data_IF_507370314436
#
_entry.id   IF_507370314436
#
_cell.length_a   1.000
_cell.length_b   1.000
_cell.length_c   1.000
_cell.angle_alpha   90.00
_cell.angle_beta   90.00
_cell.angle_gamma   90.00
#
_symmetry.space_group_name_H-M   'P 1'
#
loop_
_entity.id
_entity.type
_entity.pdbx_description
1 polymer ?
#
# COMPACT_ATOMS: atom_id res chain seq x y z
N UNK A 1 -48.52 -36.64 -38.79
CA UNK A 1 -48.20 -34.72 -38.43
C UNK A 1 -46.39 -35.06 -37.60
N UNK A 2 -45.61 -34.28 -38.70
CA UNK A 2 -44.68 -34.30 -37.61
C UNK A 2 -43.69 -32.79 -36.82
N UNK A 3 -43.83 -33.48 -35.52
CA UNK A 3 -43.86 -31.98 -34.71
C UNK A 3 -42.50 -31.75 -34.08
N UNK A 4 -42.19 -30.69 -34.82
CA UNK A 4 -40.61 -30.09 -34.47
C UNK A 4 -40.43 -29.10 -33.56
N UNK A 5 -39.86 -29.54 -32.40
CA UNK A 5 -40.10 -28.71 -31.13
C UNK A 5 -38.61 -27.83 -32.07
N UNK A 6 -38.51 -26.49 -31.55
CA UNK A 6 -37.45 -25.79 -31.93
C UNK A 6 -37.06 -25.56 -30.47
N UNK A 7 -36.03 -25.60 -29.98
CA UNK A 7 -35.46 -25.33 -28.70
C UNK A 7 -34.69 -23.97 -28.91
N UNK A 8 -34.94 -22.85 -28.20
CA UNK A 8 -33.98 -21.77 -28.68
C UNK A 8 -33.32 -21.72 -27.30
N UNK A 9 -31.83 -21.79 -27.76
CA UNK A 9 -30.63 -21.31 -26.90
C UNK A 9 -30.49 -20.20 -26.45
N UNK A 10 -30.65 -20.22 -24.88
CA UNK A 10 -30.71 -19.04 -24.17
C UNK A 10 -28.52 -18.97 -24.04
N UNK A 11 -28.11 -18.00 -24.84
CA UNK A 11 -26.97 -17.24 -24.45
C UNK A 11 -26.47 -16.83 -23.50
N UNK A 12 -26.10 -17.34 -22.55
CA UNK A 12 -25.39 -17.02 -21.35
C UNK A 12 -24.48 -16.53 -21.53
N UNK A 13 -24.18 -14.62 -21.39
CA UNK A 13 -23.12 -13.89 -21.70
C UNK A 13 -22.68 -13.70 -20.35
N UNK A 14 -21.46 -14.47 -20.12
CA UNK A 14 -20.93 -14.04 -18.58
C UNK A 14 -20.46 -12.55 -18.78
N UNK A 15 -20.99 -12.25 -17.61
CA UNK A 15 -19.91 -10.54 -17.47
C UNK A 15 -18.53 -11.08 -16.99
N UNK A 16 -17.34 -10.62 -18.35
CA UNK A 16 -16.84 -10.75 -17.60
C UNK A 16 -16.18 -9.97 -16.10
N UNK A 17 -15.36 -10.20 -15.66
CA UNK A 17 -15.20 -9.59 -14.30
C UNK A 17 -13.98 -8.24 -14.70
N UNK A 18 -14.32 -7.02 -14.75
CA UNK A 18 -13.55 -6.14 -15.20
C UNK A 18 -12.36 -6.49 -13.94
N UNK A 19 -11.21 -6.64 -14.55
CA UNK A 19 -9.61 -6.69 -13.74
C UNK A 19 -10.08 -5.21 -13.19
N UNK A 20 -9.60 -5.16 -12.12
CA UNK A 20 -9.83 -3.82 -11.03
C UNK A 20 -8.23 -2.78 -11.73
N UNK A 21 -8.24 -1.20 -12.19
CA UNK A 21 -6.94 -0.74 -12.64
C UNK A 21 -6.29 -0.22 -11.38
N UNK A 22 -5.25 -1.75 -11.14
CA UNK A 22 -4.10 -1.01 -10.23
C UNK A 22 -3.21 -0.19 -10.46
N UNK A 23 -3.14 0.78 -9.94
CA UNK A 23 -2.21 2.04 -10.51
C UNK A 23 -1.47 2.11 -10.11
N UNK A 24 -0.04 2.21 -10.39
CA UNK A 24 1.46 2.34 -9.70
C UNK A 24 2.07 3.99 -9.70
N UNK A 25 2.56 4.38 -9.08
CA UNK A 25 2.99 5.56 -9.05
C UNK A 25 4.64 5.57 -8.30
N UNK A 26 5.84 5.45 -9.48
CA UNK A 26 7.45 5.56 -8.86
C UNK A 26 7.45 6.91 -8.37
N UNK A 27 7.68 6.91 -7.79
CA UNK A 27 7.67 8.62 -6.94
C UNK A 27 8.93 8.77 -6.48
N UNK A 28 10.09 8.17 -6.14
CA UNK A 28 11.10 8.16 -5.47
C UNK A 28 11.12 9.53 -4.50
N UNK A 29 10.47 9.63 -3.71
CA UNK A 29 10.59 10.60 -2.73
C UNK A 29 11.00 11.39 -1.29
N UNK A 30 12.06 11.74 -1.53
CA UNK A 30 12.99 11.95 0.12
C UNK A 30 12.03 12.47 0.90
N UNK A 31 11.52 11.86 2.34
CA UNK A 31 10.89 12.28 3.16
C UNK A 31 11.73 13.26 4.48
N UNK A 32 11.35 14.58 4.05
CA UNK A 32 12.22 15.24 5.17
C UNK A 32 11.98 15.11 6.63
N UNK A 33 12.97 14.95 6.98
CA UNK A 33 13.14 14.87 8.95
C UNK A 33 12.93 15.65 9.75
N UNK A 34 11.67 16.30 9.10
CA UNK A 34 11.22 17.75 10.06
C UNK A 34 9.74 17.22 10.69
N UNK A 35 9.43 18.26 11.20
CA UNK A 35 8.18 18.37 11.86
C UNK A 35 6.84 18.91 11.03
N UNK A 36 6.96 19.47 9.88
CA UNK A 36 6.22 19.35 8.42
C UNK A 36 6.34 18.46 7.87
N UNK A 37 7.24 17.55 7.87
CA UNK A 37 7.42 16.49 6.96
C UNK A 37 6.81 16.42 5.02
N UNK A 38 6.18 15.97 4.60
CA UNK A 38 5.46 15.53 3.25
C UNK A 38 4.41 15.28 2.96
N UNK A 39 3.63 15.93 2.79
CA UNK A 39 2.19 15.84 2.51
C UNK A 39 2.06 15.32 1.09
N UNK A 40 0.90 14.32 0.70
CA UNK A 40 1.52 13.87 -0.79
C UNK A 40 -0.55 13.41 -0.96
N UNK A 41 -0.48 13.46 -2.21
CA UNK A 41 -1.97 13.35 -2.58
C UNK A 41 -1.84 12.13 -3.67
N UNK A 42 -2.37 10.91 -3.30
CA UNK A 42 -2.03 9.47 -4.27
C UNK A 42 -2.59 9.43 -5.32
N UNK A 43 -4.03 10.09 -5.64
CA UNK A 43 -4.20 9.92 -6.74
C UNK A 43 -4.07 11.18 -8.20
N UNK A 44 -3.89 12.28 -7.33
CA UNK A 44 -3.36 13.34 -8.47
C UNK A 44 -1.87 13.61 -8.06
N UNK A 45 -0.89 12.57 -7.71
CA UNK A 45 0.69 12.14 -7.72
C UNK A 45 1.03 13.54 -6.92
N UNK A 46 0.64 14.98 -6.33
CA UNK A 46 1.20 15.91 -6.16
C UNK A 46 1.55 15.94 -4.69
N UNK A 47 2.37 16.49 -4.30
CA UNK A 47 3.38 16.55 -3.08
C UNK A 47 4.08 17.88 -2.91
N UNK A 48 4.04 18.61 -1.26
CA UNK A 48 4.62 19.52 -0.71
C UNK A 48 4.55 19.47 0.59
N UNK A 49 5.29 20.77 1.16
CA UNK A 49 5.84 20.97 2.59
C UNK A 49 3.97 21.50 3.33
N UNK A 50 3.53 21.32 2.74
CA UNK A 50 1.93 21.81 3.78
C UNK A 50 0.96 21.20 3.37
N UNK A 51 -0.10 20.72 3.96
CA UNK A 51 -1.85 20.41 3.77
C UNK A 51 -1.96 21.42 2.90
N UNK A 52 -1.66 22.65 3.24
CA UNK A 52 -2.46 24.01 2.20
C UNK A 52 -2.28 23.56 0.69
N UNK A 53 -0.82 23.09 0.31
CA UNK A 53 -0.09 23.09 -0.77
C UNK A 53 -0.81 22.03 -1.38
N UNK A 54 -1.66 21.07 -0.39
CA UNK A 54 -1.68 20.00 -1.03
C UNK A 54 -3.27 19.89 -1.15
N UNK A 55 -3.60 20.26 -2.66
CA UNK A 55 -5.14 19.86 -1.96
C UNK A 55 -5.90 18.93 -1.62
N UNK A 56 -6.29 18.25 -1.13
CA UNK A 56 -6.70 16.89 -0.98
C UNK A 56 -6.10 15.95 -0.49
N UNK A 57 -5.20 16.34 0.02
CA UNK A 57 -3.77 15.98 0.85
C UNK A 57 -4.66 14.44 1.62
N UNK A 58 -3.92 13.46 0.93
CA UNK A 58 -4.20 11.70 1.78
C UNK A 58 -3.59 11.56 3.05
N UNK A 59 -2.44 11.67 2.67
CA UNK A 59 -0.94 11.75 4.35
C UNK A 59 0.04 12.32 4.38
N UNK A 60 0.49 12.84 5.38
CA UNK A 60 1.67 13.20 5.45
C UNK A 60 2.54 12.42 6.55
N UNK A 61 4.24 12.16 6.10
CA UNK A 61 5.32 11.90 6.17
C UNK A 61 6.01 12.70 7.08
N UNK A 62 6.43 12.48 8.54
CA UNK A 62 6.71 13.55 9.64
C UNK A 62 7.99 13.22 10.49
N UNK A 63 8.76 13.50 11.26
CA UNK A 63 9.07 13.43 12.00
C UNK A 63 8.14 14.34 13.37
N UNK A 64 7.86 13.46 14.74
CA UNK A 64 7.48 14.37 15.60
C UNK A 64 8.60 14.91 16.43
N UNK A 65 9.56 14.89 16.58
CA UNK A 65 10.65 15.45 17.30
C UNK A 65 11.97 15.13 16.46
N UNK A 66 12.26 16.62 15.77
CA UNK A 66 13.55 16.07 14.94
C UNK A 66 15.02 16.18 15.80
N UNK A 67 15.31 16.02 17.13
CA UNK A 67 15.85 16.10 17.91
C UNK A 67 16.15 14.52 18.33
N UNK A 68 15.66 13.41 17.71
CA UNK A 68 15.52 12.46 17.79
C UNK A 68 14.18 11.64 16.48
N UNK A 69 15.39 10.41 15.82
CA UNK A 69 15.07 9.81 14.87
C UNK A 69 13.87 9.17 14.73
N UNK A 70 13.03 9.95 14.05
CA UNK A 70 11.62 9.05 14.34
C UNK A 70 11.01 9.42 13.33
N UNK A 71 10.12 8.27 12.57
CA UNK A 71 8.62 8.93 11.66
C UNK A 71 7.29 8.32 11.87
N UNK A 72 6.24 9.06 11.47
CA UNK A 72 5.07 8.73 11.60
C UNK A 72 4.29 9.62 10.35
N UNK A 73 3.59 8.68 10.32
CA UNK A 73 2.45 8.78 9.28
C UNK A 73 1.06 9.65 10.04
N UNK A 74 0.55 10.57 9.06
CA UNK A 74 -0.16 11.21 9.80
C UNK A 74 -1.67 11.21 8.59
N UNK A 75 -2.43 10.61 8.58
CA UNK A 75 -3.36 10.56 7.75
C UNK A 75 -4.55 11.72 7.53
N UNK A 76 -5.20 11.92 6.48
CA UNK A 76 -6.56 13.26 6.49
C UNK A 76 -7.58 12.48 6.43
N UNK A 77 -8.20 13.19 7.08
CA UNK A 77 -9.70 12.64 7.01
C UNK A 77 -10.70 11.03 6.04
N UNK A 78 -10.75 9.84 6.07
CA UNK A 78 -10.97 9.22 5.19
C UNK A 78 -9.41 8.01 5.24
N UNK A 79 -8.14 8.98 5.49
CA UNK A 79 -6.88 7.90 5.10
C UNK A 79 -6.64 7.07 6.60
N UNK A 80 -6.60 5.46 6.75
CA UNK A 80 -6.12 5.05 7.41
C UNK A 80 -5.05 3.95 6.84
N UNK A 81 -4.01 3.59 8.46
CA UNK A 81 -2.77 2.62 8.15
C UNK A 81 -3.18 1.49 8.46
N UNK A 82 -2.93 0.31 7.58
CA UNK A 82 -3.22 -1.43 8.24
C UNK A 82 -1.40 -1.34 9.29
N UNK A 83 -2.21 -2.09 9.92
CA UNK A 83 -1.53 -2.73 11.56
C UNK A 83 -1.36 -4.17 10.85
N UNK A 84 0.61 -4.74 11.60
CA UNK A 84 0.00 -6.23 11.24
C UNK A 84 -0.85 -6.89 12.37
N UNK A 85 -1.49 -8.00 11.92
CA UNK A 85 -2.17 -8.75 12.37
C UNK A 85 -1.73 -9.04 14.02
N UNK A 86 -2.40 -8.87 14.76
CA UNK A 86 -2.44 -9.26 16.07
C UNK A 86 -1.32 -8.53 16.88
N UNK A 87 -1.00 -7.29 16.13
CA UNK A 87 -0.54 -5.89 16.88
C UNK A 87 -1.99 -4.78 17.22
N UNK A 88 -1.93 -4.91 18.46
CA UNK A 88 -2.55 -3.82 19.34
C UNK A 88 -2.25 -2.38 19.32
N UNK A 89 -2.70 -1.19 18.80
CA UNK A 89 -2.32 0.22 18.94
C UNK A 89 -2.07 1.22 17.92
N UNK A 90 -1.50 1.79 17.81
CA UNK A 90 -1.37 2.92 17.10
C UNK A 90 -0.54 2.68 15.79
N UNK A 91 0.50 1.53 15.75
CA UNK A 91 1.40 1.06 14.97
C UNK A 91 1.34 1.05 13.52
N UNK A 92 2.14 1.66 12.56
CA UNK A 92 1.62 0.84 11.00
C UNK A 92 2.25 -0.23 11.18
N UNK A 93 1.87 -1.45 10.58
CA UNK A 93 2.79 -2.60 10.39
C UNK A 93 3.88 -2.84 9.20
N UNK A 94 4.58 -3.11 9.10
CA UNK A 94 5.07 -3.59 8.03
C UNK A 94 5.15 -5.04 6.78
N UNK A 95 3.92 -4.90 6.42
CA UNK A 95 3.32 -6.26 5.39
C UNK A 95 4.57 -6.97 5.06
N UNK A 96 3.81 -8.04 5.39
CA UNK A 96 4.50 -9.06 3.94
C UNK A 96 4.13 -9.26 2.74
N UNK A 97 5.22 -9.87 1.94
CA UNK A 97 5.05 -10.09 0.59
C UNK A 97 3.66 -10.80 0.83
N UNK A 98 2.55 -11.13 -0.70
CA UNK A 98 1.20 -11.39 -0.82
C UNK A 98 0.09 -11.07 0.08
N UNK A 99 0.86 -9.95 1.19
CA UNK A 99 -0.59 -9.67 1.74
C UNK A 99 -1.54 -8.61 1.39
N UNK A 100 -3.00 -9.15 1.67
CA UNK A 100 -3.55 -8.23 1.21
C UNK A 100 -4.23 -6.63 1.75
N UNK A 101 -4.54 -5.87 0.81
CA UNK A 101 -4.91 -4.27 1.80
C UNK A 101 -6.16 -4.19 1.09
N UNK A 102 -7.38 -4.67 1.97
CA UNK A 102 -8.64 -4.02 1.16
C UNK A 102 -10.20 -3.81 2.41
N UNK A 103 -11.14 -4.24 2.28
CA UNK A 103 -12.09 -3.92 2.56
C UNK A 103 -12.34 -5.41 3.68
N UNK A 104 -12.21 -6.42 4.04
CA UNK A 104 -11.57 -7.57 4.74
C UNK A 104 -10.92 -7.15 5.55
N UNK A 105 -9.71 -6.67 5.16
CA UNK A 105 -8.45 -6.56 6.18
C UNK A 105 -9.08 -5.38 7.21
N UNK A 106 -9.76 -4.64 6.35
CA UNK A 106 -10.76 -3.29 7.42
C UNK A 106 -11.43 -3.78 8.05
N UNK A 107 -12.39 -4.54 7.90
CA UNK A 107 -13.83 -5.30 8.26
C UNK A 107 -12.78 -6.36 9.45
N UNK A 108 -12.03 -6.79 9.65
CA UNK A 108 -11.12 -7.50 10.96
C UNK A 108 -10.42 -6.23 11.62
N UNK A 109 -10.60 -5.16 11.33
CA UNK A 109 -10.07 -3.91 12.19
C UNK A 109 -8.53 -4.02 12.09
N UNK A 110 -8.29 -4.59 11.05
CA UNK A 110 -6.57 -4.40 10.80
C UNK A 110 -6.02 -3.01 10.55
N UNK A 111 -6.81 -1.93 10.61
CA UNK A 111 -6.87 -0.30 10.55
C UNK A 111 -6.79 0.00 11.93
N UNK A 112 -6.10 1.60 11.55
CA UNK A 112 -6.31 2.02 12.62
C UNK A 112 -7.78 2.96 12.81
N UNK A 113 -8.06 2.64 14.19
CA UNK A 113 -9.31 2.99 14.12
C UNK A 113 -9.85 4.53 13.51
N UNK A 114 -11.65 5.17 13.60
CA UNK A 114 -11.35 6.41 13.05
C UNK A 114 -11.39 7.33 14.71
N UNK A 115 -10.55 8.49 13.72
CA UNK A 115 -10.09 9.31 14.54
C UNK A 115 -8.79 9.03 14.90
N UNK A 116 -8.33 8.56 14.94
CA UNK A 116 -6.72 8.71 15.03
C UNK A 116 -6.00 8.34 13.54
N UNK A 117 -5.50 9.45 12.96
CA UNK A 117 -5.02 9.57 11.64
C UNK A 117 -3.44 9.85 12.04
N UNK A 118 -2.99 9.73 13.21
CA UNK A 118 -1.73 9.35 13.86
C UNK A 118 -1.37 7.88 13.92
N UNK A 119 -0.06 7.64 13.04
CA UNK A 119 0.54 6.06 13.42
C UNK A 119 1.82 6.24 13.13
N UNK A 120 2.46 6.08 15.26
CA UNK A 120 4.05 6.20 14.77
C UNK A 120 4.45 4.72 14.04
N UNK A 121 5.44 5.21 13.75
CA UNK A 121 6.34 4.00 12.48
C UNK A 121 7.66 3.69 13.79
N UNK A 122 8.54 4.57 13.76
CA UNK A 122 9.82 4.42 14.75
C UNK A 122 9.60 5.75 15.95
N UNK A 123 9.55 5.03 17.17
CA UNK A 123 9.01 6.02 18.30
C UNK A 123 11.06 6.53 18.94
N UNK A 124 11.90 5.31 19.13
CA UNK A 124 12.97 5.50 19.21
C UNK A 124 14.02 3.72 18.61
N UNK A 125 14.83 3.81 18.15
CA UNK A 125 15.81 3.05 17.35
C UNK A 125 15.20 1.75 17.25
N UNK A 126 14.69 1.58 16.24
CA UNK A 126 14.53 -0.08 15.39
C UNK A 126 13.27 -0.98 16.30
N UNK A 127 12.48 -0.93 16.21
CA UNK A 127 11.42 -1.90 16.82
C UNK A 127 11.88 -3.50 16.16
N UNK A 128 11.97 -4.19 17.09
CA UNK A 128 12.79 -5.83 17.19
C UNK A 128 11.04 -6.97 16.69
N UNK A 129 10.41 -7.30 16.15
CA UNK A 129 9.72 -8.34 16.33
C UNK A 129 8.71 -8.54 14.79
N UNK A 130 8.00 -9.43 14.42
CA UNK A 130 7.25 -10.08 13.44
C UNK A 130 6.41 -8.58 13.44
N UNK A 131 5.88 -7.67 12.28
CA UNK A 131 5.81 -6.80 11.62
C UNK A 131 6.36 -5.89 11.61
N UNK A 132 7.42 -5.35 12.82
CA UNK A 132 7.89 -4.24 12.48
C UNK A 132 8.71 -3.43 11.68
N UNK A 133 9.04 -2.35 11.54
CA UNK A 133 9.74 -1.86 10.80
C UNK A 133 11.48 -1.81 11.09
N UNK A 134 12.19 -2.08 9.85
CA UNK A 134 14.10 -2.23 10.16
C UNK A 134 14.70 -1.34 9.13
N UNK A 135 15.65 -1.06 9.97
CA UNK A 135 16.52 0.03 9.26
C UNK A 135 17.33 -0.71 8.60
N UNK A 136 17.88 -0.06 7.69
CA UNK A 136 18.87 -0.70 6.31
C UNK A 136 17.86 -1.69 5.36
N UNK A 137 16.77 -1.33 5.34
CA UNK A 137 15.69 -2.66 5.21
C UNK A 137 14.83 -1.77 3.86
N UNK A 138 13.77 -2.54 2.74
CA UNK A 138 12.36 -2.04 2.38
C UNK A 138 10.97 -2.16 3.06
N UNK A 139 10.36 -1.22 3.64
CA UNK A 139 9.31 -1.84 4.18
C UNK A 139 8.28 -1.45 3.77
N UNK A 140 6.88 -2.36 3.72
CA UNK A 140 5.94 -2.28 3.17
C UNK A 140 5.11 -1.58 3.76
N UNK A 141 3.58 -0.62 3.76
CA UNK A 141 2.64 -0.27 4.29
C UNK A 141 1.42 -0.03 3.45
N UNK A 142 0.35 -1.18 4.12
CA UNK A 142 -0.81 -0.60 3.88
C UNK A 142 -2.06 0.71 4.37
N UNK A 143 -2.38 1.05 3.15
CA UNK A 143 -3.18 2.17 3.45
C UNK A 143 -4.59 2.38 3.07
N UNK A 144 -5.85 2.90 3.19
CA UNK A 144 -6.88 3.26 2.84
C UNK A 144 -6.93 4.81 2.65
N UNK A 145 -7.72 5.56 2.05
CA UNK A 145 -7.95 6.98 1.57
C UNK A 145 -8.90 6.86 1.09
N UNK A 146 -9.61 7.70 1.12
CA UNK A 146 -11.00 8.63 0.22
C UNK A 146 -9.76 9.81 -0.85
N UNK A 147 -10.70 9.28 -2.07
CA UNK A 147 -10.50 9.84 -3.27
C UNK A 147 -11.42 11.39 -2.94
N UNK A 148 -11.34 12.15 -4.07
CA UNK A 148 -11.77 13.67 -4.17
C UNK A 148 -13.02 13.39 -4.32
N UNK A 149 -13.33 12.17 -4.85
CA UNK A 149 -15.26 11.85 -4.98
C UNK A 149 -15.87 11.43 -3.66
N UNK A 150 -14.56 11.11 -2.62
CA UNK A 150 -15.48 10.93 -1.58
C UNK A 150 -14.87 9.06 -1.43
N UNK A 151 -14.97 8.40 -2.42
CA UNK A 151 -15.14 7.06 -2.71
C UNK A 151 -13.38 6.17 -1.84
N UNK A 152 -13.96 5.36 -0.73
CA UNK A 152 -12.92 4.69 -0.44
C UNK A 152 -12.11 3.65 -1.41
N UNK A 153 -10.77 3.88 -1.28
CA UNK A 153 -10.00 3.57 -2.03
C UNK A 153 -8.66 2.46 -0.97
N UNK A 154 -8.23 1.59 -1.83
CA UNK A 154 -6.96 1.12 -0.36
C UNK A 154 -5.91 0.59 -1.65
N UNK A 155 -4.65 0.65 -1.12
CA UNK A 155 -3.04 1.33 -1.67
C UNK A 155 -2.15 0.47 -0.82
N UNK A 156 -1.15 0.26 -1.38
CA UNK A 156 0.12 0.25 -0.27
C UNK A 156 1.42 0.57 -0.66
N UNK A 157 2.25 0.75 -0.09
CA UNK A 157 3.43 1.94 -0.56
C UNK A 157 4.65 0.77 -0.01
N UNK A 158 5.72 1.21 -0.48
CA UNK A 158 7.00 0.69 -0.02
C UNK A 158 8.10 2.20 0.49
N UNK A 159 8.42 1.62 1.66
CA UNK A 159 9.59 2.79 2.38
C UNK A 159 10.65 2.50 2.47
N UNK A 160 12.08 2.92 1.82
CA UNK A 160 13.22 2.00 2.42
C UNK A 160 13.52 3.33 3.19
N UNK A 161 14.45 2.44 4.66
CA UNK A 161 14.64 3.50 5.41
C UNK A 161 16.25 3.02 5.66
N UNK A 162 17.10 3.92 5.69
CA UNK A 162 18.47 3.61 5.96
C UNK A 162 18.96 3.36 7.52
N UNK A 163 19.97 4.38 7.88
CA UNK A 163 20.63 3.68 9.06
C UNK A 163 20.29 3.90 10.17
N UNK A 164 19.19 5.28 9.78
CA UNK A 164 18.12 5.76 11.27
C UNK A 164 16.89 5.89 10.64
N UNK A 165 16.06 6.08 11.21
CA UNK A 165 14.51 6.44 10.93
C UNK A 165 14.57 8.18 10.30
N UNK A 166 15.75 9.06 10.07
CA UNK A 166 15.58 9.92 9.37
C UNK A 166 16.29 10.00 8.10
N UNK A 167 16.63 9.09 7.45
CA UNK A 167 17.07 8.37 6.06
C UNK A 167 15.79 7.57 5.86
N UNK A 168 15.12 8.26 4.82
CA UNK A 168 14.34 7.45 4.20
C UNK A 168 13.48 7.96 2.98
N UNK A 169 13.11 7.12 2.21
CA UNK A 169 12.75 7.31 0.72
C UNK A 169 11.31 6.84 0.70
N UNK A 170 10.55 7.21 0.41
CA UNK A 170 9.32 6.94 -0.58
C UNK A 170 9.87 6.16 -2.15
N UNK A 171 9.70 4.83 -2.18
CA UNK A 171 10.17 4.52 -3.44
C UNK A 171 8.56 4.56 -4.38
N UNK A 172 7.53 3.99 -4.07
CA UNK A 172 6.24 3.67 -4.70
C UNK A 172 5.18 4.03 -3.79
N UNK A 173 3.90 4.12 -4.38
CA UNK A 173 2.66 3.91 -3.97
C UNK A 173 1.76 3.16 -5.33
N UNK A 174 1.35 2.08 -4.83
CA UNK A 174 0.26 1.65 -5.39
C UNK A 174 -1.28 1.20 -4.87
N UNK A 175 -2.49 1.81 -5.60
CA UNK A 175 -3.70 1.73 -5.51
C UNK A 175 -4.36 0.99 -6.30
N UNK A 176 -5.85 0.61 -5.94
CA UNK A 176 -6.99 0.49 -6.55
C UNK A 176 -7.75 1.43 -7.22
N UNK A 177 -7.72 1.87 -8.12
CA UNK A 177 -8.34 3.07 -8.71
C UNK A 177 -10.21 1.96 -8.45
N UNK A 178 -10.96 0.91 -8.45
CA UNK A 178 -12.30 0.31 -8.40
C UNK A 178 -12.39 1.03 -6.46
N UNK A 179 -13.57 1.90 -5.97
CA UNK A 179 -13.56 1.98 -5.20
C UNK A 179 -13.92 0.23 -3.93
N UNK A 180 -13.32 0.83 -3.58
CA UNK A 180 -13.42 -0.64 -2.43
C UNK A 180 -13.04 -1.63 -2.81
N UNK A 181 -12.01 -2.06 -3.67
CA UNK A 181 -11.28 -2.94 -4.17
C UNK A 181 -9.95 -3.05 -3.40
N UNK A 182 -9.67 -4.46 -3.24
CA UNK A 182 -8.25 -4.60 -2.34
C UNK A 182 -6.96 -4.17 -3.09
N UNK A 183 -6.08 -4.68 -2.70
CA UNK A 183 -4.99 -4.47 -3.79
C UNK A 183 -3.77 -5.87 -2.89
N UNK A 184 -3.20 -6.60 -3.42
CA UNK A 184 -2.18 -7.15 -2.77
C UNK A 184 -0.81 -6.53 -3.09
N UNK A 185 -0.29 -6.68 -1.78
CA UNK A 185 1.48 -6.35 -1.37
C UNK A 185 2.10 -7.43 -3.11
N UNK A 186 2.56 -6.96 -3.82
CA UNK A 186 3.61 -7.77 -5.16
C UNK A 186 4.69 -7.32 -4.76
N UNK A 187 5.91 -8.22 -4.60
CA UNK A 187 7.28 -8.18 -5.35
C UNK A 187 7.78 -7.03 -6.23
N UNK A 188 8.79 -6.21 -6.10
CA UNK A 188 8.95 -5.81 -7.48
C UNK A 188 9.31 -6.93 -8.57
N UNK A 189 8.80 -7.08 -9.85
CA UNK A 189 9.07 -7.66 -10.61
C UNK A 189 10.38 -9.01 -10.45
N UNK A 190 11.48 -8.41 -10.11
CA UNK A 190 12.65 -9.34 -10.12
C UNK A 190 12.68 -10.98 -9.32
N UNK A 191 11.50 -10.80 -8.61
CA UNK A 191 11.51 -11.98 -7.58
C UNK A 191 10.90 -12.90 -8.54
N UNK A 192 9.92 -12.74 -9.14
CA UNK A 192 9.37 -13.68 -10.16
C UNK A 192 9.76 -14.05 -11.12
N UNK A 193 10.64 -13.41 -12.19
CA UNK A 193 11.26 -13.67 -13.18
C UNK A 193 12.34 -14.63 -12.93
N UNK A 194 12.95 -14.38 -12.01
CA UNK A 194 13.97 -15.40 -11.66
C UNK A 194 13.44 -16.83 -11.33
N UNK A 195 12.45 -17.29 -10.97
CA UNK A 195 11.94 -18.58 -10.96
C UNK A 195 11.77 -19.12 -12.66
N UNK A 196 11.36 -18.11 -13.27
CA UNK A 196 11.09 -18.72 -14.75
C UNK A 196 12.31 -18.97 -15.28
N UNK A 197 13.29 -17.77 -15.19
CA UNK A 197 14.96 -18.28 -15.98
C UNK A 197 15.23 -19.94 -15.57
N UNK A 198 15.29 -20.10 -14.19
CA UNK A 198 15.66 -21.01 -14.00
C UNK A 198 15.25 -22.68 -14.24
N UNK A 199 14.28 -22.66 -14.72
CA UNK A 199 13.28 -23.96 -15.58
C UNK A 199 13.91 -23.73 -16.68
N UNK A 200 14.38 -22.63 -17.55
CA UNK A 200 14.95 -23.13 -18.95
C UNK A 200 16.35 -23.42 -19.00
N UNK A 201 17.57 -22.88 -18.25
CA UNK A 201 18.74 -23.45 -17.82
C UNK A 201 18.91 -24.84 -17.93
N UNK A 202 18.20 -25.73 -17.34
CA UNK A 202 18.36 -27.21 -16.71
C UNK A 202 18.22 -28.13 -18.21
N UNK A 203 17.54 -28.19 -19.78
CA UNK A 203 17.01 -28.53 -20.79
C UNK A 203 18.31 -28.85 -21.86
N UNK A 204 19.85 -28.02 -21.55
CA UNK A 204 20.77 -28.18 -22.60
C UNK A 204 21.87 -28.92 -22.42
N UNK A 205 21.69 -29.84 -21.93
CA UNK A 205 22.83 -30.93 -21.93
C UNK A 205 22.44 -32.34 -21.29
N UNK A 206 21.57 -32.82 -22.84
CA UNK A 206 22.12 -34.49 -23.25
C UNK A 206 21.64 -34.62 -24.98
N UNK A 207 22.47 -34.61 -25.60
CA UNK A 207 22.83 -35.05 -26.90
C UNK A 207 24.35 -35.95 -26.60
#
# INVERSE_FOLDING_TARGET
>A
GRHVLAACAVAITTAGTAHAAVNRWECNLSIPATSAGLFINVQSRVTGTTGASVLGWDFDLYTTSPAAPSLTMFGNIGTRFMRTPGQFGYSVGNLAEEQDVGSVQFAQGLFNPEGDAYSAIFNTAGQSGAGNWNLNSKNYFGFRFAANSGAIHYGYGRMDVGANANVRTLKFIEWNDTPGAAVQVVPAPGALALLGLAGFGRSRRRR
#
